data_IF_317314634692
#
_entry.id   IF_317314634692
#
_cell.length_a   1.000
_cell.length_b   1.000
_cell.length_c   1.000
_cell.angle_alpha   90.00
_cell.angle_beta   90.00
_cell.angle_gamma   90.00
#
_symmetry.space_group_name_H-M   'P 1'
#
loop_
_entity.id
_entity.type
_entity.pdbx_description
1 polymer ?
#
# COMPACT_ATOMS: atom_id res chain seq x y z
N UNK A 1 14.72 -34.56 65.44
CA UNK A 1 13.22 -34.97 65.43
C UNK A 1 12.80 -33.11 65.40
N UNK A 2 12.58 -32.46 64.21
CA UNK A 2 12.47 -31.08 63.93
C UNK A 2 10.63 -30.73 64.75
N UNK A 3 10.52 -29.65 65.22
CA UNK A 3 9.37 -28.98 65.32
C UNK A 3 8.87 -28.26 63.96
N UNK A 4 7.80 -28.23 63.85
CA UNK A 4 7.60 -27.41 62.81
C UNK A 4 6.97 -26.18 63.76
N UNK A 5 7.76 -24.62 63.15
CA UNK A 5 7.24 -23.51 63.14
C UNK A 5 6.50 -22.80 62.57
N UNK A 6 5.45 -21.65 62.83
CA UNK A 6 4.67 -21.01 62.79
C UNK A 6 4.61 -20.67 61.49
N UNK A 7 3.53 -19.87 60.91
CA UNK A 7 3.28 -19.55 59.92
C UNK A 7 3.43 -17.64 60.20
N UNK A 8 4.13 -16.73 59.42
CA UNK A 8 3.87 -15.91 59.13
C UNK A 8 2.86 -14.96 58.98
N UNK A 9 2.62 -13.96 59.55
CA UNK A 9 1.56 -12.78 59.67
C UNK A 9 1.57 -12.39 57.89
N UNK A 10 0.03 -13.11 56.72
CA UNK A 10 -0.05 -12.18 55.24
C UNK A 10 -0.40 -10.88 55.76
N UNK A 11 0.15 -9.90 55.02
CA UNK A 11 0.54 -8.25 54.61
C UNK A 11 -1.40 -8.67 54.79
N UNK A 12 -1.52 -7.53 55.10
CA UNK A 12 -2.86 -6.52 55.07
C UNK A 12 -3.26 -5.72 53.93
N UNK A 13 -1.55 -5.45 52.89
CA UNK A 13 -1.96 -4.59 51.91
C UNK A 13 -2.83 -5.59 50.85
N UNK A 14 -2.27 -7.37 50.83
CA UNK A 14 -2.59 -7.51 49.49
C UNK A 14 -4.62 -8.48 49.72
N UNK A 15 -4.96 -7.95 50.75
CA UNK A 15 -7.00 -8.24 51.12
C UNK A 15 -7.40 -6.36 50.27
N UNK A 16 -6.75 -5.56 50.64
CA UNK A 16 -7.10 -4.36 49.83
C UNK A 16 -6.86 -4.48 48.27
N UNK A 17 -6.13 -5.05 47.76
CA UNK A 17 -6.03 -4.70 46.21
C UNK A 17 -7.03 -5.93 45.94
N UNK A 18 -7.50 -6.86 46.41
CA UNK A 18 -8.37 -7.85 45.77
C UNK A 18 -9.56 -7.27 45.85
N UNK A 19 -10.65 -6.38 46.89
CA UNK A 19 -11.44 -6.00 47.25
C UNK A 19 -11.46 -5.01 45.55
N UNK A 20 -10.93 -4.41 45.36
CA UNK A 20 -10.96 -3.24 43.87
C UNK A 20 -11.46 -4.06 42.91
N UNK A 21 -11.05 -4.90 42.80
CA UNK A 21 -10.93 -5.63 41.23
C UNK A 21 -12.47 -6.55 41.13
N UNK A 22 -13.66 -6.21 42.06
CA UNK A 22 -14.71 -7.08 42.37
C UNK A 22 -16.41 -6.63 41.83
N UNK A 23 -16.23 -4.94 41.52
CA UNK A 23 -17.30 -4.27 40.82
C UNK A 23 -16.89 -4.03 39.64
N UNK A 24 -17.90 -4.86 38.69
CA UNK A 24 -18.07 -4.30 37.43
C UNK A 24 -18.27 -2.65 37.40
N UNK A 25 -17.75 -1.88 36.53
CA UNK A 25 -18.21 -0.67 36.05
C UNK A 25 -19.49 -0.43 35.20
N UNK A 26 -20.23 0.29 35.82
CA UNK A 26 -21.48 0.47 35.02
C UNK A 26 -20.81 1.16 33.65
N UNK A 27 -21.32 0.88 32.01
CA UNK A 27 -21.42 1.31 31.00
C UNK A 27 -20.87 2.89 30.83
N UNK A 28 -19.38 3.27 30.68
CA UNK A 28 -19.62 4.65 30.35
C UNK A 28 -19.29 4.74 28.97
N UNK A 29 -20.18 5.32 28.59
CA UNK A 29 -20.15 5.96 26.54
C UNK A 29 -18.41 6.26 26.07
N UNK A 30 -18.41 5.73 25.43
CA UNK A 30 -17.12 5.21 24.22
C UNK A 30 -16.27 7.29 24.24
N UNK A 31 -15.57 7.39 24.80
CA UNK A 31 -15.01 9.01 24.50
C UNK A 31 -14.16 8.58 22.81
N UNK A 32 -14.90 10.35 22.26
CA UNK A 32 -14.44 10.56 21.14
C UNK A 32 -12.85 9.85 20.55
N UNK A 33 -12.73 9.81 19.32
CA UNK A 33 -11.52 9.10 19.18
C UNK A 33 -10.04 10.33 18.75
N UNK A 34 -10.22 11.37 19.51
CA UNK A 34 -9.37 12.52 19.57
C UNK A 34 -8.60 12.64 21.19
N UNK A 35 -8.04 11.67 21.26
CA UNK A 35 -7.13 11.71 22.41
C UNK A 35 -5.71 10.32 22.71
N UNK A 36 -5.08 10.54 21.71
CA UNK A 36 -4.18 9.15 21.66
C UNK A 36 -3.12 9.95 20.91
N UNK A 37 -2.33 10.29 21.32
CA UNK A 37 -0.85 11.03 20.91
C UNK A 37 0.15 10.24 20.40
N UNK A 38 0.05 8.98 19.35
CA UNK A 38 1.06 8.18 19.03
C UNK A 38 1.80 8.40 17.65
N UNK A 39 3.13 8.10 18.12
CA UNK A 39 3.70 8.41 16.50
C UNK A 39 3.33 7.48 15.08
N UNK A 40 3.56 7.68 13.84
CA UNK A 40 2.76 7.27 12.86
C UNK A 40 3.40 6.72 11.57
N UNK A 41 3.37 5.48 11.85
CA UNK A 41 3.86 4.37 10.71
C UNK A 41 2.54 4.31 9.03
N UNK A 42 3.21 4.41 8.29
CA UNK A 42 2.22 3.69 6.87
C UNK A 42 1.82 2.49 6.85
N UNK A 43 0.47 2.17 7.38
CA UNK A 43 -0.11 1.23 7.56
C UNK A 43 -1.22 0.85 6.37
N UNK A 44 -1.22 0.52 5.34
CA UNK A 44 -2.61 0.29 4.64
C UNK A 44 -3.66 -1.17 5.11
N UNK A 45 -4.82 -0.68 5.31
CA UNK A 45 -5.78 -1.29 5.82
C UNK A 45 -6.84 -2.23 4.64
N UNK A 46 -7.01 -3.36 4.51
CA UNK A 46 -8.12 -3.86 3.98
C UNK A 46 -9.00 -4.01 4.68
N UNK A 47 -10.30 -4.64 4.32
CA UNK A 47 -11.39 -5.47 5.21
C UNK A 47 -12.41 -6.04 4.20
N UNK A 48 -12.58 -7.09 4.52
CA UNK A 48 -13.02 -8.58 3.48
C UNK A 48 -14.65 -8.35 4.33
N UNK A 49 -15.74 -8.61 3.48
CA UNK A 49 -17.02 -8.96 3.76
C UNK A 49 -17.98 -9.29 2.70
N UNK A 50 -18.20 -10.64 1.88
CA UNK A 50 -19.73 -11.09 1.77
C UNK A 50 -20.17 -10.46 0.49
N UNK A 51 -21.15 -11.61 -0.76
CA UNK A 51 -21.76 -12.84 -0.46
C UNK A 51 -21.69 -13.38 -1.78
N UNK A 52 -21.29 -14.78 -2.30
CA UNK A 52 -22.31 -15.03 -3.26
C UNK A 52 -23.31 -15.12 -3.88
N UNK A 53 -23.78 -15.11 -4.92
CA UNK A 53 -24.88 -15.80 -5.64
C UNK A 53 -24.48 -15.69 -7.02
N UNK A 54 -24.69 -17.28 -7.66
CA UNK A 54 -23.69 -17.92 -9.15
C UNK A 54 -25.20 -17.62 -10.27
N UNK A 55 -25.10 -17.47 -11.40
CA UNK A 55 -25.77 -17.97 -12.24
C UNK A 55 -24.91 -17.88 -13.43
N UNK A 56 -25.75 -19.38 -14.24
CA UNK A 56 -24.87 -20.08 -14.99
C UNK A 56 -24.79 -19.50 -16.29
N UNK A 57 -23.36 -19.95 -16.92
CA UNK A 57 -22.98 -19.55 -18.52
C UNK A 57 -24.29 -20.23 -19.07
N UNK A 58 -24.81 -19.56 -20.51
CA UNK A 58 -25.11 -20.40 -21.71
C UNK A 58 -24.52 -19.86 -22.58
N UNK A 59 -24.27 -20.87 -23.48
CA UNK A 59 -23.71 -20.89 -24.35
C UNK A 59 -24.11 -20.27 -25.34
N UNK A 60 -23.49 -19.06 -26.56
CA UNK A 60 -24.29 -18.90 -27.39
C UNK A 60 -23.02 -18.65 -28.45
N UNK A 61 -23.14 -19.28 -29.76
CA UNK A 61 -22.51 -20.07 -30.94
C UNK A 61 -21.88 -18.60 -31.33
N UNK A 62 -20.67 -18.70 -32.07
CA UNK A 62 -19.85 -17.92 -32.95
C UNK A 62 -20.38 -18.21 -34.75
N UNK A 63 -20.41 -17.16 -34.82
CA UNK A 63 -21.05 -17.09 -36.57
C UNK A 63 -19.71 -15.91 -37.25
N UNK A 64 -19.46 -15.98 -38.44
CA UNK A 64 -18.34 -15.49 -39.16
C UNK A 64 -18.26 -13.97 -39.37
N UNK A 65 -17.46 -13.23 -39.50
CA UNK A 65 -17.07 -11.96 -39.72
C UNK A 65 -17.42 -11.54 -41.19
N UNK A 66 -17.80 -10.31 -41.35
CA UNK A 66 -18.07 -9.33 -42.87
C UNK A 66 -17.59 -8.14 -42.26
N UNK A 67 -16.46 -7.49 -42.79
CA UNK A 67 -16.10 -6.02 -42.85
C UNK A 67 -16.73 -5.27 -43.77
N UNK A 68 -16.97 -4.42 -43.50
CA UNK A 68 -17.33 -2.62 -44.16
C UNK A 68 -16.38 -2.00 -43.32
N UNK A 69 -15.90 -0.80 -44.16
CA UNK A 69 -15.31 0.55 -43.46
C UNK A 69 -16.06 1.28 -43.38
N UNK A 70 -16.24 1.95 -42.28
CA UNK A 70 -16.84 3.32 -41.60
C UNK A 70 -17.09 3.66 -40.18
N UNK A 71 -16.54 4.35 -39.56
CA UNK A 71 -16.40 5.49 -38.68
C UNK A 71 -15.70 4.87 -37.39
N UNK A 72 -13.90 5.31 -37.24
CA UNK A 72 -13.40 5.20 -35.99
C UNK A 72 -14.26 5.60 -34.97
N UNK A 73 -14.51 4.15 -34.36
CA UNK A 73 -15.11 3.98 -32.78
C UNK A 73 -14.69 5.08 -32.17
N UNK A 74 -15.54 5.89 -31.21
CA UNK A 74 -15.41 6.29 -30.08
C UNK A 74 -15.78 5.67 -28.94
N UNK A 75 -14.60 4.55 -28.28
CA UNK A 75 -14.70 3.73 -27.80
C UNK A 75 -13.43 3.96 -26.27
N UNK A 76 -14.21 3.37 -25.45
CA UNK A 76 -12.85 3.18 -24.01
C UNK A 76 -11.91 2.38 -24.12
N UNK A 77 -10.48 3.00 -24.02
CA UNK A 77 -9.22 2.20 -24.34
C UNK A 77 -9.79 0.45 -23.75
N UNK A 78 -10.47 -0.22 -22.61
CA UNK A 78 -10.64 -0.57 -22.50
C UNK A 78 -11.73 -1.40 -22.70
N UNK A 79 -12.14 -1.20 -23.88
CA UNK A 79 -13.22 -1.88 -25.05
C UNK A 79 -12.54 -2.55 -25.99
N UNK A 80 -11.43 -2.03 -26.65
CA UNK A 80 -10.93 -2.91 -27.53
C UNK A 80 -9.78 -3.90 -26.98
N UNK A 81 -9.89 -4.29 -25.95
CA UNK A 81 -9.16 -5.25 -25.27
C UNK A 81 -9.95 -6.54 -24.92
N UNK A 82 -9.48 -8.13 -25.08
CA UNK A 82 -10.66 -8.99 -24.20
C UNK A 82 -10.40 -8.91 -22.83
N UNK A 83 -11.96 -8.58 -22.63
CA UNK A 83 -12.67 -8.18 -21.05
C UNK A 83 -12.59 -9.51 -20.22
N UNK A 84 -12.17 -8.93 -19.00
CA UNK A 84 -12.55 -9.73 -17.74
C UNK A 84 -13.92 -8.58 -17.21
N UNK A 85 -14.85 -9.19 -16.39
CA UNK A 85 -16.34 -8.77 -16.03
C UNK A 85 -16.59 -7.27 -16.00
N UNK A 86 -17.32 -6.76 -16.57
CA UNK A 86 -17.37 -5.26 -16.55
C UNK A 86 -18.30 -5.25 -15.27
N UNK A 87 -18.22 -5.95 -14.23
CA UNK A 87 -18.64 -5.60 -12.86
C UNK A 87 -17.73 -5.77 -11.46
N UNK A 88 -15.92 -5.75 -12.50
CA UNK A 88 -15.32 -5.69 -11.75
C UNK A 88 -14.99 -4.53 -11.00
N UNK A 89 -14.99 -4.44 -9.54
CA UNK A 89 -15.56 -3.53 -8.03
C UNK A 89 -13.41 -3.82 -8.57
N UNK A 90 -12.76 -3.05 -8.87
CA UNK A 90 -10.78 -2.89 -8.46
C UNK A 90 -11.19 -2.90 -7.20
N UNK A 91 -10.27 -3.43 -6.34
CA UNK A 91 -9.93 -3.67 -4.88
C UNK A 91 -8.86 -2.60 -4.62
N UNK A 92 -9.56 -1.72 -3.40
CA UNK A 92 -8.35 -0.75 -3.29
C UNK A 92 -7.94 -0.64 -1.77
N UNK A 93 -6.29 -0.18 -1.91
CA UNK A 93 -5.89 0.38 -0.69
C UNK A 93 -6.13 1.74 -0.43
N UNK A 94 -6.71 1.70 1.36
CA UNK A 94 -6.69 3.03 1.99
C UNK A 94 -5.89 3.79 1.98
N UNK A 95 -4.53 4.18 1.61
CA UNK A 95 -3.70 4.52 1.83
C UNK A 95 -3.64 5.84 2.79
N UNK A 96 -3.54 6.33 3.76
CA UNK A 96 -3.56 7.24 4.55
C UNK A 96 -1.92 7.25 4.56
N UNK A 97 -1.20 8.71 4.25
CA UNK A 97 -0.30 8.89 4.39
C UNK A 97 0.49 8.96 5.49
N UNK A 98 1.34 8.36 6.27
CA UNK A 98 2.16 7.95 7.65
C UNK A 98 3.21 7.73 7.35
N UNK A 99 4.18 8.44 6.63
CA UNK A 99 5.21 8.88 7.18
C UNK A 99 5.95 9.71 7.47
N UNK A 100 5.79 10.25 8.60
CA UNK A 100 6.12 11.48 9.36
C UNK A 100 6.71 10.68 10.68
N UNK A 101 6.99 9.79 11.20
CA UNK A 101 6.60 9.57 12.51
C UNK A 101 8.50 9.55 13.14
N UNK A 102 9.90 10.03 12.62
CA UNK A 102 10.77 10.47 13.48
C UNK A 102 10.66 11.77 13.16
N UNK A 103 9.57 12.43 13.51
CA UNK A 103 9.26 13.86 14.19
C UNK A 103 8.71 13.79 15.75
N UNK A 104 9.80 13.80 16.26
CA UNK A 104 9.66 13.82 17.89
C UNK A 104 8.59 15.22 18.18
N UNK A 105 7.78 15.63 18.15
CA UNK A 105 7.48 16.69 18.95
C UNK A 105 7.88 16.42 20.43
N UNK A 106 8.40 17.08 20.97
CA UNK A 106 8.93 16.85 22.38
C UNK A 106 10.38 18.00 22.53
N UNK A 107 10.22 19.23 23.17
CA UNK A 107 11.31 19.29 23.46
C UNK A 107 12.60 18.65 24.42
N UNK A 108 13.54 17.98 23.76
CA UNK A 108 14.34 16.94 24.29
C UNK A 108 14.78 15.57 23.87
N UNK A 109 14.17 15.42 22.79
CA UNK A 109 14.44 13.72 22.08
C UNK A 109 15.31 13.87 20.72
N UNK A 110 16.74 14.49 20.36
CA UNK A 110 17.38 14.33 19.85
C UNK A 110 17.88 13.30 18.65
N UNK A 111 16.44 12.01 18.81
CA UNK A 111 17.27 10.71 18.56
C UNK A 111 16.34 10.27 17.53
N UNK A 112 16.67 9.55 16.37
CA UNK A 112 15.79 9.22 15.21
C UNK A 112 15.18 10.33 14.07
N UNK A 113 15.72 10.77 13.59
CA UNK A 113 15.39 11.34 12.27
C UNK A 113 15.22 10.23 10.82
N UNK A 114 14.24 9.60 10.08
CA UNK A 114 14.23 9.16 9.07
C UNK A 114 14.57 10.29 7.59
N UNK A 115 14.14 11.93 8.11
CA UNK A 115 14.80 13.08 7.44
C UNK A 115 16.39 13.24 7.71
N UNK A 116 17.34 12.49 6.49
CA UNK A 116 18.68 12.94 7.16
C UNK A 116 19.29 11.86 5.45
N UNK A 117 20.44 12.01 5.39
CA UNK A 117 21.07 11.34 4.17
C UNK A 117 20.43 9.83 4.06
N UNK A 118 20.61 9.37 2.82
CA UNK A 118 20.29 7.74 2.65
C UNK A 118 20.99 6.81 3.69
N UNK A 119 20.60 6.25 4.39
CA UNK A 119 21.35 5.34 5.38
C UNK A 119 20.63 3.76 5.62
N UNK A 120 21.37 2.79 5.20
CA UNK A 120 20.85 1.70 4.97
C UNK A 120 20.96 1.23 5.81
N UNK A 121 21.89 1.60 7.29
CA UNK A 121 21.63 1.42 7.88
C UNK A 121 20.71 1.45 9.32
N UNK A 122 20.11 0.91 10.01
CA UNK A 122 19.12 1.68 11.39
C UNK A 122 19.82 1.12 12.49
N UNK A 123 18.98 1.85 13.38
CA UNK A 123 19.48 1.32 15.16
C UNK A 123 18.14 0.30 15.71
N UNK A 124 18.61 -0.11 16.51
CA UNK A 124 18.10 -1.57 16.96
C UNK A 124 16.37 -0.94 17.51
N UNK A 125 16.98 0.60 18.41
CA UNK A 125 15.40 1.28 18.84
C UNK A 125 14.88 1.59 17.33
N UNK A 126 15.21 2.09 15.91
CA UNK A 126 14.39 2.35 15.46
C UNK A 126 13.57 1.00 14.80
N UNK A 127 14.22 0.02 14.77
CA UNK A 127 13.31 -1.71 14.38
C UNK A 127 12.55 -1.97 15.56
N UNK A 128 12.99 -1.80 16.84
CA UNK A 128 12.07 -2.25 17.75
C UNK A 128 10.57 -1.03 17.70
N UNK A 129 10.76 0.44 17.48
CA UNK A 129 10.01 1.18 16.84
C UNK A 129 8.94 0.91 15.95
N UNK A 130 9.30 0.33 14.82
CA UNK A 130 9.15 0.13 13.90
C UNK A 130 7.80 -1.17 14.11
N UNK A 131 8.02 -1.78 14.90
CA UNK A 131 7.81 -3.23 15.21
C UNK A 131 6.26 -3.17 16.25
N UNK A 132 6.88 -2.13 17.15
CA UNK A 132 5.55 -1.15 18.46
C UNK A 132 4.19 -0.62 17.74
N UNK A 133 4.74 -0.32 16.52
CA UNK A 133 3.85 0.93 15.53
C UNK A 133 2.87 -0.41 14.65
N UNK A 134 3.66 -1.26 13.71
CA UNK A 134 2.93 -2.64 13.25
C UNK A 134 2.43 -3.35 14.18
N UNK A 135 2.57 -3.19 15.57
CA UNK A 135 1.98 -3.99 16.62
C UNK A 135 0.40 -3.37 17.44
N UNK A 136 1.27 -1.59 17.18
CA UNK A 136 -0.66 -1.01 17.73
C UNK A 136 -1.38 -0.58 16.24
N UNK A 137 -1.13 -1.11 15.56
CA UNK A 137 -2.07 -0.88 14.31
C UNK A 137 -2.76 -1.67 14.19
N UNK A 138 -1.94 -3.55 13.99
CA UNK A 138 -2.88 -4.26 14.18
C UNK A 138 -3.66 -4.55 15.20
N UNK A 139 -3.38 -4.42 16.57
CA UNK A 139 -4.00 -4.18 17.43
C UNK A 139 -5.26 -3.66 17.57
N UNK A 140 -5.21 -2.15 16.66
CA UNK A 140 -6.41 -1.44 16.35
C UNK A 140 -7.84 -1.91 15.41
N UNK A 141 -7.06 -2.46 14.10
CA UNK A 141 -7.44 -2.97 13.00
C UNK A 141 -8.12 -3.82 13.16
N UNK A 142 -7.89 -5.07 14.00
CA UNK A 142 -8.20 -6.56 14.11
C UNK A 142 -7.46 -7.14 13.06
N UNK A 143 -7.27 -8.66 13.04
CA UNK A 143 -6.41 -9.58 12.23
C UNK A 143 -7.42 -10.05 10.60
N UNK A 144 -8.52 -9.26 10.91
CA UNK A 144 -9.18 -9.37 9.02
C UNK A 144 -8.88 -7.99 8.11
N UNK A 145 -8.24 -7.12 8.64
CA UNK A 145 -7.40 -6.48 7.70
C UNK A 145 -6.32 -6.77 7.44
N UNK A 146 -5.87 -6.59 6.02
CA UNK A 146 -4.15 -6.88 5.85
C UNK A 146 -3.46 -5.64 5.98
N UNK A 147 -2.52 -6.18 6.40
CA UNK A 147 -1.16 -5.29 6.29
C UNK A 147 -0.45 -4.96 5.50
N UNK A 148 -0.25 -4.12 5.06
CA UNK A 148 0.96 -3.59 3.50
C UNK A 148 1.60 -2.90 4.69
N UNK A 149 2.88 -3.28 4.40
CA UNK A 149 4.24 -2.64 4.85
C UNK A 149 5.06 -2.01 3.68
N UNK A 150 6.02 -0.65 4.20
CA UNK A 150 6.66 -0.21 3.28
C UNK A 150 7.57 0.72 3.53
N UNK A 151 8.64 0.20 3.07
CA UNK A 151 9.94 0.50 3.71
C UNK A 151 10.75 1.60 3.03
N UNK A 152 10.18 1.88 1.61
CA UNK A 152 11.08 2.72 1.01
C UNK A 152 12.49 3.05 0.24
N UNK A 153 12.71 1.73 0.29
CA UNK A 153 13.94 1.12 -0.56
C UNK A 153 15.15 1.26 0.48
N UNK A 154 14.90 1.91 2.04
CA UNK A 154 15.87 2.12 3.13
C UNK A 154 16.77 1.50 3.81
N UNK A 155 16.65 0.04 3.36
CA UNK A 155 17.41 -1.22 4.35
C UNK A 155 18.30 -2.04 3.62
N UNK A 156 19.81 -2.09 4.08
CA UNK A 156 20.97 -2.96 4.13
C UNK A 156 19.78 -4.53 4.22
N UNK A 157 20.29 -5.29 3.17
CA UNK A 157 19.80 -7.03 3.35
C UNK A 157 19.48 -7.30 4.49
N UNK A 158 20.40 -7.21 5.57
CA UNK A 158 20.70 -8.01 6.67
C UNK A 158 19.01 -7.19 7.98
N UNK A 159 18.92 -5.89 7.61
CA UNK A 159 18.11 -5.20 8.51
C UNK A 159 16.75 -5.36 7.87
N UNK A 160 16.20 -5.28 6.62
CA UNK A 160 14.90 -6.05 5.99
C UNK A 160 14.65 -7.70 6.26
N UNK A 161 15.99 -8.65 6.22
CA UNK A 161 15.53 -9.85 6.72
C UNK A 161 14.99 -9.87 8.12
N UNK A 162 15.85 -8.81 9.42
CA UNK A 162 15.69 -8.93 10.42
C UNK A 162 14.40 -8.25 10.96
N UNK A 163 13.95 -7.24 10.53
CA UNK A 163 12.75 -6.57 10.78
C UNK A 163 11.51 -7.28 10.06
N UNK A 164 11.56 -8.06 8.89
CA UNK A 164 10.59 -8.52 8.55
C UNK A 164 10.47 -9.73 9.39
N UNK A 165 11.10 -10.50 9.77
CA UNK A 165 10.84 -11.58 11.14
C UNK A 165 10.39 -10.86 12.07
N UNK A 166 10.87 -10.08 12.98
CA UNK A 166 10.33 -9.51 13.74
C UNK A 166 8.55 -8.95 13.66
N UNK A 167 8.16 -9.04 12.45
CA UNK A 167 7.00 -8.28 12.00
C UNK A 167 5.57 -9.02 11.86
N UNK A 168 6.36 -10.87 11.38
CA UNK A 168 5.97 -12.15 10.87
C UNK A 168 4.35 -11.82 11.80
N UNK A 169 4.77 -12.02 12.96
CA UNK A 169 3.66 -11.88 14.12
C UNK A 169 2.24 -11.76 14.19
N UNK A 170 2.56 -10.17 13.24
CA UNK A 170 1.34 -9.28 12.46
C UNK A 170 0.79 -9.67 11.43
N UNK A 171 1.29 -10.65 11.02
CA UNK A 171 0.49 -11.33 9.60
C UNK A 171 0.59 -10.22 8.62
N UNK A 172 1.45 -9.29 7.97
CA UNK A 172 1.72 -8.68 6.76
C UNK A 172 1.31 -8.88 6.22
N UNK A 173 0.45 -8.91 4.58
CA UNK A 173 -0.09 -9.37 3.52
C UNK A 173 1.24 -9.27 2.39
N UNK A 174 1.76 -7.78 2.70
CA UNK A 174 3.01 -8.06 2.00
C UNK A 174 4.50 -6.71 2.20
N UNK A 175 5.23 -7.07 1.82
CA UNK A 175 6.62 -5.97 2.72
C UNK A 175 7.58 -5.69 1.46
N UNK A 176 7.18 -4.28 0.96
CA UNK A 176 6.93 -3.02 -0.36
C UNK A 176 8.29 -2.78 0.18
N UNK A 177 9.37 -2.63 -1.05
CA UNK A 177 11.06 -2.21 -1.13
C UNK A 177 11.73 -2.17 0.29
N UNK A 178 12.09 -3.25 0.56
CA UNK A 178 13.04 -3.72 1.68
C UNK A 178 13.73 -3.37 1.33
N UNK A 179 14.83 -3.50 0.48
CA UNK A 179 16.02 -2.70 0.12
C UNK A 179 15.55 -1.82 -1.27
N UNK A 180 17.13 -1.16 -2.02
CA UNK A 180 16.46 -0.40 -3.33
C UNK A 180 16.59 -1.44 -4.40
N UNK A 181 15.37 -1.06 -5.04
CA UNK A 181 15.15 -1.38 -6.63
C UNK A 181 15.99 -1.90 -7.47
N UNK A 182 16.92 -1.20 -6.97
CA UNK A 182 18.41 -0.65 -8.03
C UNK A 182 19.02 -1.96 -7.56
N UNK A 183 19.01 -3.00 -6.94
CA UNK A 183 19.94 -3.69 -6.82
C UNK A 183 19.22 -5.16 -6.44
N UNK A 184 18.92 -5.74 -7.67
CA UNK A 184 17.58 -6.63 -7.94
C UNK A 184 18.53 -7.86 -7.04
N UNK A 185 19.64 -8.11 -7.23
CA UNK A 185 20.93 -9.03 -6.14
C UNK A 185 20.43 -9.21 -4.79
N UNK A 186 20.41 -7.84 -4.41
CA UNK A 186 19.71 -7.95 -2.76
C UNK A 186 18.62 -8.24 -2.20
N UNK A 187 17.90 -7.44 -3.44
CA UNK A 187 16.06 -8.35 -3.47
C UNK A 187 15.99 -9.66 -3.26
N UNK A 188 17.08 -10.29 -4.31
CA UNK A 188 16.80 -11.54 -4.51
C UNK A 188 17.45 -12.13 -3.18
N UNK A 189 18.24 -12.02 -2.76
CA UNK A 189 19.11 -12.41 -1.22
C UNK A 189 17.86 -12.07 -0.26
N UNK A 190 17.17 -10.82 0.23
CA UNK A 190 15.90 -11.01 0.78
C UNK A 190 14.67 -11.65 1.34
N UNK A 191 14.67 -11.83 -0.19
CA UNK A 191 13.43 -12.73 -1.14
C UNK A 191 13.70 -14.66 -0.65
N UNK A 192 14.60 -14.66 -0.34
CA UNK A 192 15.06 -16.23 0.36
C UNK A 192 14.99 -16.48 1.52
N UNK A 193 15.17 -15.28 2.53
CA UNK A 193 15.23 -15.51 4.12
C UNK A 193 13.76 -14.50 4.41
N UNK A 194 12.66 -13.93 3.64
CA UNK A 194 11.75 -13.27 4.00
C UNK A 194 10.65 -14.00 3.70
N UNK A 195 9.69 -14.33 4.85
CA UNK A 195 8.26 -15.56 4.49
C UNK A 195 7.44 -14.12 3.97
N UNK A 196 7.64 -12.98 4.10
CA UNK A 196 6.31 -12.12 4.08
C UNK A 196 6.20 -11.45 2.38
N UNK A 197 5.20 -11.46 1.83
CA UNK A 197 5.34 -11.33 0.28
C UNK A 197 6.07 -10.07 -0.21
N UNK A 198 7.11 -10.02 -1.06
CA UNK A 198 7.90 -8.95 -0.92
C UNK A 198 7.63 -8.26 -2.57
N UNK A 199 7.38 -6.54 -2.60
CA UNK A 199 7.01 -6.19 -3.58
C UNK A 199 8.13 -5.03 -3.89
N UNK A 200 7.85 -5.04 -5.45
CA UNK A 200 9.14 -3.88 -5.90
C UNK A 200 8.51 -3.44 -7.44
N UNK A 201 8.72 -2.42 -7.86
CA UNK A 201 8.65 -1.78 -9.41
C UNK A 201 8.00 -0.18 -8.92
N UNK A 202 8.05 0.55 -8.19
CA UNK A 202 7.62 1.71 -8.24
C UNK A 202 8.58 2.74 -9.02
N UNK A 203 10.26 1.99 -9.12
CA UNK A 203 11.31 3.01 -8.76
C UNK A 203 11.57 2.12 -10.36
N UNK A 204 11.21 1.26 -11.08
CA UNK A 204 11.26 0.57 -12.21
C UNK A 204 10.87 1.07 -13.30
N UNK A 205 11.23 2.21 -14.53
CA UNK A 205 10.63 2.92 -15.90
C UNK A 205 10.66 2.08 -17.05
N UNK A 206 10.91 0.79 -16.86
CA UNK A 206 11.19 -0.02 -18.28
C UNK A 206 11.08 -1.32 -18.35
N UNK A 207 10.02 -2.07 -19.02
CA UNK A 207 9.88 -3.87 -18.76
C UNK A 207 11.25 -4.39 -19.14
N UNK A 208 12.54 -3.82 -19.29
CA UNK A 208 13.73 -4.51 -19.57
C UNK A 208 14.59 -4.37 -17.85
N UNK A 209 13.94 -3.47 -17.02
CA UNK A 209 14.50 -3.72 -15.41
C UNK A 209 13.29 -4.56 -14.77
N UNK A 210 12.23 -4.88 -15.17
CA UNK A 210 11.43 -5.69 -14.80
C UNK A 210 12.12 -7.44 -15.29
N UNK A 211 12.64 -7.19 -16.37
CA UNK A 211 12.57 -8.71 -17.14
C UNK A 211 13.80 -9.42 -15.96
N UNK A 212 14.90 -8.54 -15.57
CA UNK A 212 15.57 -8.86 -14.37
C UNK A 212 15.35 -9.73 -13.05
N UNK A 213 14.14 -7.87 -12.27
CA UNK A 213 12.97 -9.10 -11.37
C UNK A 213 12.89 -10.69 -11.53
N UNK A 214 11.98 -10.60 -13.08
CA UNK A 214 11.51 -12.11 -12.87
C UNK A 214 12.74 -12.78 -12.79
N UNK A 215 13.70 -12.83 -13.30
CA UNK A 215 14.45 -14.22 -14.17
C UNK A 215 15.19 -14.57 -12.74
N UNK A 216 15.27 -13.52 -11.72
CA UNK A 216 16.21 -13.10 -10.75
C UNK A 216 14.92 -14.26 -9.21
N UNK A 217 13.92 -14.26 -9.85
CA UNK A 217 12.22 -14.53 -8.50
C UNK A 217 13.05 -13.57 -7.57
N UNK A 218 13.27 -12.30 -7.41
CA UNK A 218 13.46 -11.33 -6.47
C UNK A 218 12.18 -10.70 -6.03
N UNK A 219 10.66 -10.53 -6.25
CA UNK A 219 9.77 -10.00 -6.04
C UNK A 219 8.53 -11.28 -5.91
N UNK A 220 7.55 -11.23 -5.35
CA UNK A 220 6.12 -11.88 -5.28
C UNK A 220 5.37 -11.62 -6.06
N UNK A 221 5.07 -9.71 -6.32
CA UNK A 221 4.00 -8.97 -6.35
C UNK A 221 5.47 -7.86 -7.13
N UNK A 222 4.87 -6.96 -8.12
CA UNK A 222 4.98 -5.97 -8.48
C UNK A 222 4.17 -4.60 -8.49
N UNK A 223 4.86 -3.35 -8.63
CA UNK A 223 4.05 -2.41 -8.28
C UNK A 223 4.15 -1.14 -9.87
N UNK A 224 4.60 -1.77 -10.64
CA UNK A 224 4.60 -0.32 -11.46
C UNK A 224 3.61 0.46 -11.46
N UNK A 225 4.27 1.87 -11.78
CA UNK A 225 3.28 3.18 -11.96
C UNK A 225 3.46 3.12 -13.75
N UNK A 226 1.77 3.64 -13.67
CA UNK A 226 1.69 3.95 -14.99
C UNK A 226 2.18 5.45 -16.00
N UNK A 227 2.36 5.95 -15.07
CA UNK A 227 2.76 6.98 -15.59
C UNK A 227 4.70 7.13 -15.31
N UNK A 228 5.33 6.33 -15.19
CA UNK A 228 6.31 6.04 -14.55
C UNK A 228 7.01 4.76 -15.90
N UNK A 229 6.24 4.12 -16.04
CA UNK A 229 6.97 2.80 -16.89
C UNK A 229 6.75 3.46 -18.33
N UNK A 230 6.07 4.27 -18.97
CA UNK A 230 5.59 5.11 -20.24
C UNK A 230 4.41 4.69 -20.14
N UNK A 231 3.18 4.53 -19.92
CA UNK A 231 2.33 4.48 -19.97
C UNK A 231 1.27 3.13 -20.38
N UNK A 232 0.06 3.13 -20.26
CA UNK A 232 -1.20 1.76 -20.87
C UNK A 232 -0.48 1.07 -21.63
N UNK A 233 0.09 0.84 -22.16
CA UNK A 233 0.50 -0.51 -22.70
C UNK A 233 1.77 -1.19 -22.53
N UNK A 234 2.65 -0.13 -22.01
CA UNK A 234 3.54 -0.58 -21.41
C UNK A 234 3.52 -1.56 -19.92
N UNK A 235 2.71 -0.79 -19.78
CA UNK A 235 2.17 -1.52 -17.80
C UNK A 235 1.78 -2.75 -17.98
N UNK A 236 0.74 -2.48 -18.94
CA UNK A 236 -0.06 -4.35 -20.04
C UNK A 236 0.85 -5.17 -20.43
N UNK A 237 2.08 -4.52 -21.02
CA UNK A 237 3.13 -5.63 -21.17
C UNK A 237 4.17 -5.69 -20.35
N UNK A 238 4.66 -5.50 -19.21
CA UNK A 238 5.35 -5.72 -17.99
C UNK A 238 3.84 -6.72 -17.28
N UNK A 239 2.58 -6.80 -17.37
CA UNK A 239 1.81 -7.35 -16.56
C UNK A 239 1.45 -8.76 -17.23
N UNK A 240 1.78 -8.81 -18.66
CA UNK A 240 1.93 -10.01 -19.22
C UNK A 240 3.32 -10.84 -19.19
N UNK A 241 4.58 -9.96 -19.11
CA UNK A 241 5.76 -10.30 -18.66
C UNK A 241 5.65 -11.45 -17.29
N UNK A 242 4.99 -10.69 -16.40
CA UNK A 242 4.94 -10.98 -15.07
C UNK A 242 3.71 -12.37 -14.71
N UNK A 243 2.74 -12.44 -15.73
CA UNK A 243 2.01 -13.70 -15.74
C UNK A 243 3.04 -14.78 -15.97
N UNK A 244 3.71 -15.06 -17.07
CA UNK A 244 4.23 -16.25 -17.20
C UNK A 244 5.69 -16.45 -15.74
N UNK A 245 5.81 -15.65 -15.03
CA UNK A 245 6.52 -16.16 -13.67
C UNK A 245 6.07 -16.40 -12.52
N UNK A 246 4.32 -16.08 -12.80
CA UNK A 246 3.34 -16.05 -11.88
C UNK A 246 3.74 -14.92 -10.55
N UNK A 247 4.17 -13.97 -11.04
CA UNK A 247 3.88 -12.35 -10.30
C UNK A 247 2.82 -11.83 -10.72
N UNK A 248 2.04 -11.62 -9.82
CA UNK A 248 0.80 -10.71 -9.47
C UNK A 248 1.35 -9.49 -9.58
N UNK A 249 0.32 -8.30 -10.01
CA UNK A 249 0.33 -6.80 -10.35
C UNK A 249 -0.30 -6.02 -9.54
N UNK A 250 0.21 -5.23 -8.91
CA UNK A 250 -0.46 -3.98 -7.59
C UNK A 250 0.02 -2.71 -8.09
N UNK A 251 -0.52 -2.02 -9.29
CA UNK A 251 -0.26 -0.85 -10.06
C UNK A 251 -0.14 0.35 -8.62
N UNK A 252 1.42 1.02 -8.80
CA UNK A 252 1.44 2.11 -7.73
C UNK A 252 0.57 3.32 -8.63
N UNK A 253 0.42 3.99 -7.72
CA UNK A 253 -0.84 5.27 -7.76
C UNK A 253 -0.75 6.26 -7.02
N UNK A 254 0.67 6.95 -6.50
CA UNK A 254 1.25 8.36 -6.10
C UNK A 254 0.91 9.36 -7.24
N UNK A 255 -0.21 8.89 -8.23
CA UNK A 255 -0.83 10.01 -9.20
C UNK A 255 -1.68 10.95 -8.82
N UNK A 256 -2.33 11.42 -9.56
CA UNK A 256 -3.64 12.03 -9.08
C UNK A 256 -4.45 10.52 -9.10
N UNK A 257 -5.86 11.02 -8.14
CA UNK A 257 -6.89 10.19 -8.14
C UNK A 257 -7.85 10.62 -9.57
N UNK A 258 -7.36 11.28 -10.30
CA UNK A 258 -7.97 11.64 -11.63
C UNK A 258 -7.48 11.10 -13.31
N UNK A 259 -6.69 11.50 -13.97
CA UNK A 259 -6.18 11.33 -15.11
C UNK A 259 -5.16 9.83 -14.82
N UNK A 260 -3.90 9.71 -13.48
CA UNK A 260 -3.26 8.46 -13.46
C UNK A 260 -3.77 7.73 -13.03
N UNK A 261 -4.54 7.84 -12.10
CA UNK A 261 -6.03 6.43 -11.67
C UNK A 261 -6.91 6.03 -13.03
N UNK A 262 -7.66 6.76 -13.82
CA UNK A 262 -8.05 6.57 -15.03
C UNK A 262 -7.29 5.47 -15.77
N UNK A 263 -6.09 5.67 -16.19
CA UNK A 263 -5.07 5.07 -16.90
C UNK A 263 -4.56 3.73 -16.15
N UNK A 264 -4.84 3.71 -14.65
CA UNK A 264 -4.49 2.15 -13.97
C UNK A 264 -5.56 1.29 -13.86
N UNK A 265 -6.81 2.56 -13.53
CA UNK A 265 -8.07 1.18 -13.89
C UNK A 265 -8.19 0.46 -15.00
N UNK A 266 -8.30 1.36 -16.34
CA UNK A 266 -8.42 0.76 -17.52
C UNK A 266 -7.17 -0.34 -17.46
N UNK A 267 -6.07 -0.66 -17.16
CA UNK A 267 -5.09 -1.46 -17.48
C UNK A 267 -5.35 -2.62 -15.91
N UNK A 268 -5.52 -2.50 -15.20
CA UNK A 268 -6.17 -3.34 -14.40
C UNK A 268 -6.93 -3.74 -15.06
N UNK A 269 -8.12 -3.38 -15.45
CA UNK A 269 -9.41 -4.23 -15.65
C UNK A 269 -9.01 -5.08 -16.87
N UNK A 270 -8.10 -4.97 -17.62
CA UNK A 270 -7.83 -5.67 -19.15
C UNK A 270 -6.32 -6.76 -18.40
N UNK A 271 -5.77 -6.85 -17.34
CA UNK A 271 -5.19 -7.87 -16.71
C UNK A 271 -5.39 -8.88 -16.44
N UNK A 272 -5.16 -10.46 -16.10
CA UNK A 272 -5.62 -11.43 -15.53
C UNK A 272 -5.29 -11.33 -13.99
N UNK A 273 -3.83 -10.78 -13.83
CA UNK A 273 -3.13 -10.64 -12.55
C UNK A 273 -2.71 -9.64 -11.75
N UNK A 274 -4.02 -8.90 -12.03
CA UNK A 274 -4.19 -7.69 -11.18
C UNK A 274 -4.81 -8.27 -9.62
N UNK A 275 -3.90 -7.26 -8.70
CA UNK A 275 -3.91 -7.99 -7.12
C UNK A 275 -4.91 -6.83 -6.72
N UNK A 276 -4.42 -5.43 -6.38
CA UNK A 276 -5.13 -4.40 -6.09
C UNK A 276 -4.35 -3.05 -6.44
N UNK A 277 -4.73 -2.12 -6.24
CA UNK A 277 -3.90 -0.95 -6.56
C UNK A 277 -4.17 0.21 -5.37
N UNK A 278 -3.24 1.36 -5.47
CA UNK A 278 -3.32 2.36 -4.04
C UNK A 278 -4.20 3.49 -4.75
N UNK A 279 -4.81 4.13 -3.53
CA UNK A 279 -5.55 4.82 -3.78
C UNK A 279 -5.45 5.81 -2.18
N UNK A 280 -4.91 7.33 -3.38
CA UNK A 280 -4.68 8.65 -2.17
C UNK A 280 -5.74 9.11 -1.23
N UNK A 281 -6.93 9.25 -0.58
CA UNK A 281 -7.92 9.96 0.08
C UNK A 281 -7.49 10.86 0.20
N UNK A 282 -6.17 11.61 0.46
CA UNK A 282 -5.62 13.09 -0.12
C UNK A 282 -6.03 13.97 -1.23
N UNK A 283 -5.74 13.55 -2.03
CA UNK A 283 -6.33 13.57 -3.01
C UNK A 283 -7.65 14.07 -3.32
N UNK A 284 -8.55 13.16 -2.93
CA UNK A 284 -10.21 13.57 -3.34
C UNK A 284 -10.50 14.75 -3.24
N UNK A 285 -10.48 15.63 -2.49
CA UNK A 285 -10.89 16.72 -2.44
C UNK A 285 -10.40 17.64 -3.59
N UNK A 286 -9.33 17.60 -3.99
CA UNK A 286 -8.87 18.28 -5.49
C UNK A 286 -9.41 17.84 -6.69
N UNK A 287 -9.81 16.05 -6.54
CA UNK A 287 -10.03 15.33 -7.68
C UNK A 287 -11.95 15.98 -7.91
N UNK A 288 -12.49 16.26 -7.02
CA UNK A 288 -13.38 16.57 -6.92
C UNK A 288 -14.17 17.83 -7.19
N UNK A 289 -12.73 18.89 -7.48
CA UNK A 289 -13.13 19.76 -8.14
C UNK A 289 -12.56 19.99 -9.30
N UNK A 290 -11.55 19.48 -10.05
CA UNK A 290 -11.11 19.08 -11.58
C UNK A 290 -12.04 18.64 -12.20
N UNK A 291 -12.60 17.01 -12.26
CA UNK A 291 -13.13 16.13 -12.06
C UNK A 291 -14.78 16.58 -12.47
N UNK A 292 -15.24 16.20 -13.77
CA UNK A 292 -16.33 16.60 -13.87
C UNK A 292 -17.40 15.57 -13.37
N UNK A 293 -16.89 14.15 -13.31
CA UNK A 293 -17.75 13.01 -12.68
C UNK A 293 -15.97 12.46 -11.50
N UNK A 294 -15.89 12.85 -10.24
CA UNK A 294 -14.59 12.36 -9.77
C UNK A 294 -15.37 10.48 -9.39
N UNK A 295 -13.67 9.84 -9.06
CA UNK A 295 -14.27 8.29 -8.64
C UNK A 295 -14.81 8.48 -6.93
N UNK A 296 -15.29 7.46 -6.84
CA UNK A 296 -15.83 7.07 -6.06
C UNK A 296 -15.88 5.85 -5.36
N UNK A 297 -15.27 5.82 -3.77
CA UNK A 297 -15.19 4.38 -3.48
C UNK A 297 -16.11 3.99 -2.48
N UNK A 298 -16.47 3.00 -3.24
CA UNK A 298 -17.77 2.36 -2.55
C UNK A 298 -17.54 0.64 -1.81
N UNK A 299 -17.42 0.57 -1.07
CA UNK A 299 -17.14 -0.63 -0.31
C UNK A 299 -15.63 -1.30 -0.62
N UNK A 300 -14.49 -0.24 -0.89
CA UNK A 300 -13.38 -0.46 -0.72
C UNK A 300 -13.25 -0.80 -2.28
N UNK A 301 -14.09 -0.41 -3.13
CA UNK A 301 -13.52 -0.41 -4.69
C UNK A 301 -14.42 0.49 -5.59
N UNK A 302 -13.24 0.18 -6.58
CA UNK A 302 -13.31 1.35 -7.42
C UNK A 302 -14.84 0.72 -8.88
N UNK A 303 -15.23 1.57 -9.38
CA UNK A 303 -16.33 1.41 -10.93
C UNK A 303 -15.29 1.53 -11.85
N UNK A 304 -14.76 0.89 -13.23
CA UNK A 304 -14.25 1.15 -14.21
C UNK A 304 -15.05 1.89 -15.08
N UNK A 305 -14.07 3.09 -15.20
CA UNK A 305 -14.82 4.11 -16.24
C UNK A 305 -15.29 3.30 -17.94
N UNK A 306 -16.81 3.58 -18.59
CA UNK A 306 -16.94 2.90 -19.35
C UNK A 306 -17.28 4.16 -20.32
N UNK A 307 -17.08 5.21 -20.39
CA UNK A 307 -17.01 6.41 -21.42
C UNK A 307 -15.83 6.21 -22.53
N UNK A 308 -15.41 7.05 -23.46
CA UNK A 308 -14.70 6.90 -24.53
C UNK A 308 -13.21 7.44 -24.04
N UNK A 309 -12.12 7.21 -24.78
CA UNK A 309 -10.74 7.00 -24.01
C UNK A 309 -10.64 6.31 -22.49
N UNK A 310 -10.07 6.84 -21.69
CA UNK A 310 -10.13 6.93 -20.48
C UNK A 310 -11.12 6.86 -19.69
N UNK A 311 -12.31 7.23 -19.88
CA UNK A 311 -13.77 7.50 -19.34
C UNK A 311 -13.80 8.41 -18.43
N UNK A 312 -12.91 9.44 -18.44
CA UNK A 312 -13.17 11.00 -17.52
C UNK A 312 -13.49 11.76 -18.43
N UNK A 313 -13.97 12.84 -17.60
CA UNK A 313 -14.31 14.43 -18.20
C UNK A 313 -13.13 15.56 -16.87
N UNK A 314 -12.69 16.19 -16.93
CA UNK A 314 -12.20 17.61 -16.52
C UNK A 314 -13.07 18.96 -16.70
N UNK A 315 -12.85 19.17 -15.95
CA UNK A 315 -13.55 21.00 -15.74
C UNK A 315 -11.94 21.75 -16.24
N UNK A 316 -11.77 22.10 -17.02
CA UNK A 316 -10.91 22.57 -17.68
C UNK A 316 -10.34 24.47 -17.42
N UNK A 317 -11.61 25.00 -17.35
CA UNK A 317 -11.91 26.11 -16.63
C UNK A 317 -11.23 26.10 -14.92
N UNK A 318 -11.47 25.35 -14.11
CA UNK A 318 -10.75 25.01 -13.21
C UNK A 318 -9.49 24.39 -12.91
N UNK A 319 -9.05 23.59 -13.51
CA UNK A 319 -7.74 22.87 -13.74
C UNK A 319 -6.78 23.76 -14.09
N UNK A 320 -7.11 25.10 -15.10
CA UNK A 320 -6.44 26.03 -15.50
C UNK A 320 -6.06 26.87 -14.25
N UNK A 321 -6.63 26.56 -13.39
CA UNK A 321 -6.23 27.65 -11.88
C UNK A 321 -5.09 27.10 -11.16
N UNK A 322 -4.53 25.86 -11.55
CA UNK A 322 -3.83 25.27 -10.71
C UNK A 322 -2.96 24.77 -11.70
N UNK A 323 -2.56 25.77 -12.83
CA UNK A 323 -0.94 25.50 -13.50
C UNK A 323 0.32 25.28 -12.87
N UNK A 324 0.93 24.81 -13.66
CA UNK A 324 1.94 24.24 -13.05
C UNK A 324 3.14 24.98 -12.79
N UNK A 325 3.59 24.94 -11.70
CA UNK A 325 4.73 26.00 -11.22
C UNK A 325 6.16 25.01 -11.18
N UNK A 326 6.89 25.82 -11.55
CA UNK A 326 8.38 25.49 -11.68
C UNK A 326 8.75 25.27 -10.41
N UNK A 327 9.22 24.35 -9.90
CA UNK A 327 9.77 24.43 -8.49
C UNK A 327 11.31 24.47 -8.89
N UNK A 328 11.66 25.34 -7.86
CA UNK A 328 13.27 25.68 -6.96
C UNK A 328 14.13 24.61 -7.78
N UNK A 329 15.24 24.34 -8.54
CA UNK A 329 16.28 23.33 -8.49
C UNK A 329 16.35 22.86 -6.99
N UNK A 330 16.12 21.34 -6.42
CA UNK A 330 16.95 21.15 -5.14
C UNK A 330 18.13 21.15 -5.26
N UNK A 331 18.53 21.97 -4.56
CA UNK A 331 20.08 22.16 -3.67
C UNK A 331 20.49 20.97 -3.45
N UNK A 332 21.52 20.46 -3.87
CA UNK A 332 22.19 19.19 -3.74
C UNK A 332 22.73 19.41 -1.86
N UNK A 333 22.43 17.88 -1.05
CA UNK A 333 22.66 18.64 0.16
C UNK A 333 23.94 18.66 0.40
N UNK A 334 24.90 19.84 1.19
CA UNK A 334 26.13 19.55 1.62
C UNK A 334 26.40 19.19 2.76
N UNK A 335 27.71 18.71 2.72
CA UNK A 335 28.10 18.00 4.54
C UNK A 335 27.55 18.33 5.82
N UNK A 336 27.55 19.44 5.37
CA UNK A 336 26.81 20.45 6.54
C UNK A 336 25.87 20.29 7.27
N UNK A 337 24.70 19.48 6.00
CA UNK A 337 23.20 19.42 5.88
C UNK A 337 23.62 18.07 6.28
N UNK A 338 24.14 17.40 6.65
CA UNK A 338 24.41 15.81 6.78
C UNK A 338 24.50 15.51 8.45
N UNK A 339 24.87 16.79 8.84
CA UNK A 339 25.26 16.34 10.51
C UNK A 339 26.25 15.64 10.56
N UNK A 340 26.72 15.13 12.30
CA UNK A 340 28.04 14.37 12.24
C UNK A 340 27.59 12.78 12.21
#
# INVERSE_FOLDING_TARGET
MLHPGRPRPIDRRARAAARALSRRPRRRPDPPLHALGLPRLRIQARRDGFLERGQRARAGAVGPRRQAPGRAGRQSIGRSLPRADPRLRQRLVLGREIIGGLRGEGEGNRRARLHGPLRTHISREAEQQVVETVRAVRAAVGPKVDLLIEVHRRLAPMHAVRLARMLEPFDPFWYEEPVSARDVGALAECRRDIRIPIVTGEELYTRFEFREVFERRAADIINPDVCNVGGIEELREIAAMAEAYHVVVSPHNYNSTTVGLAATLQVSAAIPNFLITEYYVNFEPRAAEVAVTPFKVEGGYLTVPTGPGLGIELREDVLARYAYREFPARSIPTPRDEGP
#
